data_IF_903840319659
#
_entry.id   IF_903840319659
#
_cell.length_a   1.000
_cell.length_b   1.000
_cell.length_c   1.000
_cell.angle_alpha   90.00
_cell.angle_beta   90.00
_cell.angle_gamma   90.00
#
_symmetry.space_group_name_H-M   'P 1'
#
loop_
_entity.id
_entity.type
_entity.pdbx_description
1 polymer ?
#
# COMPACT_ATOMS: atom_id res chain seq x y z
N UNK A 1 -28.91 69.27 -36.17
CA UNK A 1 -28.63 68.72 -34.55
C UNK A 1 -29.84 67.65 -34.93
N UNK A 2 -28.67 66.91 -33.83
CA UNK A 2 -29.38 65.54 -33.54
C UNK A 2 -27.85 65.46 -32.94
N UNK A 3 -27.98 65.52 -31.14
CA UNK A 3 -26.81 64.99 -30.44
C UNK A 3 -26.57 63.44 -30.22
N UNK A 4 -25.96 62.56 -30.64
CA UNK A 4 -25.38 61.59 -30.18
C UNK A 4 -24.65 61.19 -28.81
N UNK A 5 -25.37 61.31 -27.97
CA UNK A 5 -24.73 61.17 -26.37
C UNK A 5 -24.02 59.63 -26.82
N UNK A 6 -22.58 59.44 -26.73
CA UNK A 6 -21.92 58.12 -26.64
C UNK A 6 -21.88 58.16 -25.26
N UNK A 7 -22.57 56.81 -24.78
CA UNK A 7 -22.59 56.47 -22.98
C UNK A 7 -21.14 55.60 -23.09
N UNK A 8 -20.40 56.22 -22.53
CA UNK A 8 -18.98 55.08 -22.23
C UNK A 8 -19.06 54.71 -20.80
N UNK A 9 -19.72 53.10 -20.95
CA UNK A 9 -19.98 52.46 -19.90
C UNK A 9 -18.17 52.39 -19.16
N UNK A 10 -17.89 52.72 -18.05
CA UNK A 10 -17.22 52.82 -16.89
C UNK A 10 -17.06 50.82 -16.25
N UNK A 11 -15.84 50.17 -17.04
CA UNK A 11 -16.10 49.12 -16.83
C UNK A 11 -15.76 49.06 -15.37
N UNK A 12 -16.16 48.48 -14.69
CA UNK A 12 -16.35 47.82 -12.75
C UNK A 12 -14.80 47.31 -12.87
N UNK A 13 -13.91 47.90 -12.01
CA UNK A 13 -12.64 47.43 -11.97
C UNK A 13 -12.62 46.00 -10.83
N UNK A 14 -12.99 44.97 -10.85
CA UNK A 14 -12.95 44.48 -10.09
C UNK A 14 -12.02 43.97 -8.91
N UNK A 15 -12.65 43.86 -7.53
CA UNK A 15 -11.25 44.09 -6.26
C UNK A 15 -9.98 43.08 -6.40
N UNK A 16 -9.02 43.87 -7.06
CA UNK A 16 -7.94 42.99 -6.81
C UNK A 16 -8.21 42.19 -5.50
N UNK A 17 -8.10 40.86 -5.26
CA UNK A 17 -7.40 39.55 -3.95
C UNK A 17 -6.17 41.05 -3.40
N UNK A 18 -6.75 41.53 -2.34
CA UNK A 18 -5.00 41.31 -1.43
C UNK A 18 -5.06 40.13 -1.13
N UNK A 19 -3.48 39.59 -1.34
CA UNK A 19 -2.69 38.76 -0.83
C UNK A 19 -2.36 39.26 1.05
N UNK A 20 -3.32 38.21 1.79
CA UNK A 20 -2.95 38.34 3.05
C UNK A 20 -1.00 38.41 3.25
N UNK A 21 -0.60 39.33 3.90
CA UNK A 21 0.67 40.16 3.81
C UNK A 21 0.98 38.81 5.12
N UNK A 22 1.77 38.12 5.16
CA UNK A 22 2.21 36.89 6.28
C UNK A 22 3.55 37.57 6.81
N UNK A 23 3.51 37.27 8.12
CA UNK A 23 4.32 38.31 9.12
C UNK A 23 5.72 37.43 9.08
N UNK A 24 6.74 38.47 9.27
CA UNK A 24 7.99 38.48 8.55
C UNK A 24 8.49 36.88 9.56
N UNK A 25 8.42 37.29 10.67
CA UNK A 25 8.98 35.95 11.93
C UNK A 25 8.39 34.28 11.30
N UNK A 26 7.52 34.54 10.46
CA UNK A 26 7.04 33.20 10.10
C UNK A 26 7.69 32.68 8.80
N UNK A 27 7.97 33.62 7.92
CA UNK A 27 8.93 33.54 6.45
C UNK A 27 9.85 33.42 6.89
N UNK A 28 10.47 33.57 7.90
CA UNK A 28 12.24 33.50 8.45
C UNK A 28 11.87 31.74 8.90
N UNK A 29 10.94 31.76 9.74
CA UNK A 29 10.89 30.11 10.16
C UNK A 29 10.38 29.19 9.08
N UNK A 30 10.28 29.79 8.11
CA UNK A 30 10.18 28.85 7.03
C UNK A 30 10.83 28.36 6.22
N UNK A 31 11.89 29.77 5.84
CA UNK A 31 12.79 29.27 5.52
C UNK A 31 13.94 28.51 6.42
N UNK A 32 14.28 28.46 7.19
CA UNK A 32 14.88 27.94 8.42
C UNK A 32 14.99 26.60 8.22
N UNK A 33 13.47 26.06 8.25
CA UNK A 33 12.50 24.41 8.15
C UNK A 33 13.07 24.38 6.68
N UNK A 34 12.85 25.00 6.04
CA UNK A 34 13.25 24.45 4.25
C UNK A 34 15.06 24.40 3.92
N UNK A 35 15.35 25.23 4.67
CA UNK A 35 17.06 25.10 4.76
C UNK A 35 17.01 23.54 5.60
N UNK A 36 16.54 23.53 6.87
CA UNK A 36 16.74 22.22 7.61
C UNK A 36 16.50 20.71 6.76
N UNK A 37 15.27 20.70 6.19
CA UNK A 37 15.21 20.58 5.38
C UNK A 37 15.54 19.50 4.06
N UNK A 38 16.39 20.71 3.16
CA UNK A 38 17.07 20.39 2.19
C UNK A 38 18.61 20.07 2.93
N UNK A 39 19.24 19.96 3.90
CA UNK A 39 20.22 19.71 4.46
C UNK A 39 19.83 18.35 4.62
N UNK A 40 19.02 18.21 5.40
CA UNK A 40 18.34 16.16 5.98
C UNK A 40 18.37 15.15 4.62
N UNK A 41 17.63 16.42 3.58
CA UNK A 41 17.66 15.38 2.06
C UNK A 41 19.18 15.12 1.05
N UNK A 42 19.74 16.21 1.72
CA UNK A 42 21.09 16.07 0.83
C UNK A 42 22.19 14.74 2.16
N UNK A 43 22.28 15.00 2.88
CA UNK A 43 22.65 13.94 3.94
C UNK A 43 21.90 12.69 3.72
N UNK A 44 20.68 12.29 3.71
CA UNK A 44 20.01 10.88 3.14
C UNK A 44 20.62 10.82 1.66
N UNK A 45 20.55 11.76 1.17
CA UNK A 45 21.18 11.15 -0.74
C UNK A 45 22.62 10.68 -0.43
N UNK A 46 23.68 11.26 0.51
CA UNK A 46 25.20 10.81 0.67
C UNK A 46 24.94 9.24 1.37
N UNK A 47 24.44 9.45 2.64
CA UNK A 47 24.44 7.98 3.17
C UNK A 47 23.60 7.08 2.28
N UNK A 48 22.60 7.01 1.16
CA UNK A 48 22.06 6.14 0.15
C UNK A 48 23.48 6.17 -0.77
N UNK A 49 23.81 7.01 -1.05
CA UNK A 49 25.37 6.89 -2.02
C UNK A 49 26.55 6.17 -1.47
N UNK A 50 26.87 6.36 -0.54
CA UNK A 50 27.96 5.38 0.73
C UNK A 50 27.28 3.73 1.05
N UNK A 51 26.00 3.72 0.72
CA UNK A 51 25.17 2.43 1.30
C UNK A 51 25.37 1.25 -0.35
N UNK A 52 25.14 2.10 -1.44
CA UNK A 52 25.31 1.36 -2.61
C UNK A 52 26.78 1.11 -3.12
N UNK A 53 27.68 1.52 -2.56
CA UNK A 53 29.63 2.03 -2.65
C UNK A 53 29.98 0.71 -2.30
N UNK A 54 29.51 0.14 -1.20
CA UNK A 54 29.78 -1.26 -0.93
C UNK A 54 28.94 -2.43 -0.60
N UNK A 55 29.14 -3.46 -0.64
CA UNK A 55 28.18 -4.40 -0.01
C UNK A 55 28.79 -4.62 1.17
N UNK A 56 28.05 -3.86 2.05
CA UNK A 56 28.33 -3.54 3.47
C UNK A 56 27.65 -5.28 4.25
N UNK A 57 28.89 -6.19 4.63
CA UNK A 57 28.78 -7.30 4.90
C UNK A 57 27.47 -6.81 6.45
N UNK A 58 26.22 -7.41 6.30
CA UNK A 58 25.61 -6.56 7.60
C UNK A 58 25.90 -8.30 8.65
N UNK A 59 26.84 -7.47 9.35
CA UNK A 59 27.18 -8.33 10.76
C UNK A 59 25.94 -9.40 11.39
N UNK A 60 25.79 -10.57 11.50
CA UNK A 60 24.43 -10.52 12.48
C UNK A 60 24.78 -11.55 13.28
N UNK A 61 23.91 -11.06 14.56
CA UNK A 61 24.88 -11.64 15.95
C UNK A 61 24.16 -13.11 16.21
N UNK A 62 24.55 -14.20 16.72
CA UNK A 62 24.63 -15.31 16.86
C UNK A 62 23.37 -15.80 17.42
N UNK A 63 22.89 -14.73 18.32
CA UNK A 63 21.70 -15.35 18.41
C UNK A 63 20.20 -14.87 17.65
N UNK A 64 20.56 -13.76 16.71
CA UNK A 64 19.63 -13.49 15.93
C UNK A 64 19.85 -14.86 14.22
N UNK A 65 20.81 -15.50 14.33
CA UNK A 65 21.30 -16.78 13.06
C UNK A 65 20.29 -17.82 14.13
N UNK A 66 20.54 -18.02 15.49
CA UNK A 66 19.82 -19.32 16.02
C UNK A 66 18.50 -19.20 16.37
N UNK A 67 17.99 -18.05 16.39
CA UNK A 67 16.36 -17.83 16.08
C UNK A 67 15.60 -18.07 14.68
N UNK A 68 16.61 -17.47 13.77
CA UNK A 68 16.30 -17.66 12.36
C UNK A 68 15.76 -19.09 11.88
N UNK A 69 16.88 -19.73 12.52
CA UNK A 69 16.85 -21.36 12.63
C UNK A 69 15.98 -22.07 13.08
N UNK A 70 15.27 -21.59 14.09
CA UNK A 70 14.69 -22.06 14.98
C UNK A 70 12.92 -22.01 14.00
N UNK A 71 13.08 -20.70 13.86
CA UNK A 71 12.04 -19.89 13.09
C UNK A 71 11.81 -20.73 11.57
N UNK A 72 12.79 -21.12 11.20
CA UNK A 72 12.75 -21.51 10.00
C UNK A 72 12.12 -23.17 9.96
N UNK A 73 12.50 -23.74 11.12
CA UNK A 73 12.47 -25.46 11.36
C UNK A 73 11.36 -25.61 11.86
N UNK A 74 10.51 -24.29 12.77
CA UNK A 74 9.20 -24.54 12.79
C UNK A 74 8.56 -24.29 12.34
N UNK A 75 8.44 -23.17 10.95
CA UNK A 75 7.86 -23.22 9.98
C UNK A 75 8.05 -24.59 8.56
N UNK A 76 8.53 -25.42 8.69
CA UNK A 76 9.37 -26.80 7.90
C UNK A 76 8.39 -27.60 8.46
N UNK A 77 8.21 -27.84 9.78
CA UNK A 77 7.61 -28.86 10.76
C UNK A 77 5.68 -28.41 10.39
N UNK A 78 5.66 -27.38 10.51
CA UNK A 78 3.94 -26.37 10.21
C UNK A 78 3.46 -26.64 8.57
N UNK A 79 4.26 -26.49 7.57
CA UNK A 79 4.50 -26.73 5.99
C UNK A 79 4.13 -28.49 6.00
N UNK A 80 4.80 -29.45 6.81
CA UNK A 80 4.53 -30.88 6.40
C UNK A 80 3.43 -31.01 6.34
N UNK A 81 3.21 -30.65 8.58
CA UNK A 81 1.67 -31.16 9.13
C UNK A 81 0.68 -30.49 8.01
N UNK A 82 1.09 -29.72 7.68
CA UNK A 82 -0.16 -28.89 6.28
C UNK A 82 -0.48 -29.70 5.48
N UNK A 83 0.43 -30.71 4.44
CA UNK A 83 0.69 -31.06 3.53
C UNK A 83 -0.11 -32.56 3.70
N UNK A 84 0.20 -32.81 4.89
CA UNK A 84 -0.32 -34.03 6.10
C UNK A 84 -1.66 -34.45 6.11
N UNK A 85 -2.21 -32.86 6.33
CA UNK A 85 -4.26 -32.43 6.51
C UNK A 85 -4.22 -31.47 5.42
N UNK A 86 -4.59 -32.07 4.41
CA UNK A 86 -4.92 -30.86 3.47
C UNK A 86 -6.63 -30.58 4.04
N UNK A 87 -6.83 -28.94 4.56
CA UNK A 87 -7.98 -28.25 4.92
C UNK A 87 -8.63 -28.66 3.75
N UNK A 88 -10.18 -28.21 4.16
CA UNK A 88 -11.15 -27.89 3.43
C UNK A 88 -10.39 -26.38 2.43
N UNK A 89 -10.27 -26.44 0.61
CA UNK A 89 -9.97 -25.55 0.00
C UNK A 89 -10.98 -25.16 -0.49
N UNK A 90 -12.37 -25.53 -0.03
CA UNK A 90 -14.06 -25.00 -0.35
C UNK A 90 -13.60 -22.82 -0.45
N UNK A 91 -13.78 -22.33 -2.11
CA UNK A 91 -13.94 -20.94 -1.84
C UNK A 91 -15.13 -20.69 -1.45
N UNK A 92 -15.55 -19.88 -0.61
CA UNK A 92 -16.56 -19.23 -0.35
C UNK A 92 -17.44 -18.45 -1.63
N UNK A 93 -18.57 -18.91 -1.84
CA UNK A 93 -19.46 -18.07 -3.49
C UNK A 93 -19.84 -16.57 -3.07
N UNK A 94 -19.58 -16.16 -2.37
CA UNK A 94 -20.14 -14.87 -1.47
C UNK A 94 -18.99 -13.87 -1.33
N UNK A 95 -17.97 -14.52 -1.31
CA UNK A 95 -16.56 -13.89 -0.94
C UNK A 95 -15.39 -14.52 -1.75
N UNK A 96 -15.37 -13.46 -3.58
CA UNK A 96 -14.69 -13.60 -4.02
C UNK A 96 -13.52 -12.71 -4.26
N UNK A 97 -13.16 -11.39 -3.64
CA UNK A 97 -12.37 -10.97 -3.20
C UNK A 97 -11.57 -11.16 -1.77
N UNK A 98 -10.37 -10.79 -1.93
CA UNK A 98 -9.44 -10.83 -0.53
C UNK A 98 -8.51 -9.47 -0.57
N UNK A 99 -8.50 -8.95 0.72
CA UNK A 99 -7.55 -8.12 0.70
C UNK A 99 -6.34 -8.81 1.87
N UNK A 100 -5.31 -8.48 1.17
CA UNK A 100 -4.25 -9.51 2.30
C UNK A 100 -3.35 -8.70 2.47
N UNK A 101 -2.46 -8.32 3.93
CA UNK A 101 -1.94 -7.33 4.39
C UNK A 101 -0.45 -8.19 5.06
N UNK A 102 0.60 -7.73 5.15
CA UNK A 102 2.15 -8.88 5.78
C UNK A 102 2.11 -7.86 7.09
N UNK A 103 1.93 -8.61 8.06
CA UNK A 103 1.82 -8.16 9.33
C UNK A 103 2.91 -8.21 10.08
N UNK A 104 3.90 -9.16 9.24
CA UNK A 104 4.94 -9.69 10.46
C UNK A 104 6.48 -10.20 9.56
N UNK A 105 7.50 -9.97 10.28
CA UNK A 105 8.72 -10.11 9.43
C UNK A 105 9.14 -11.67 9.05
N UNK A 106 9.38 -11.53 8.17
CA UNK A 106 10.28 -12.75 7.20
C UNK A 106 11.09 -13.24 7.26
N UNK A 107 12.24 -12.83 8.55
CA UNK A 107 13.53 -12.58 8.62
C UNK A 107 13.45 -14.50 8.99
N UNK A 108 14.33 -15.13 8.80
CA UNK A 108 14.64 -16.54 9.04
C UNK A 108 13.40 -17.64 8.33
N UNK A 109 12.70 -17.00 7.69
CA UNK A 109 11.53 -17.89 7.12
C UNK A 109 11.33 -19.19 6.34
N UNK A 110 10.62 -20.13 6.08
CA UNK A 110 11.28 -21.64 4.65
C UNK A 110 11.11 -20.34 3.26
N UNK A 111 12.27 -21.02 2.68
CA UNK A 111 12.25 -20.64 1.33
C UNK A 111 10.49 -20.71 0.38
N UNK A 112 9.80 -21.61 0.49
CA UNK A 112 8.64 -22.20 0.19
C UNK A 112 7.55 -20.37 0.64
N UNK A 113 7.66 -20.28 1.99
CA UNK A 113 7.08 -18.79 2.29
C UNK A 113 7.46 -17.33 1.55
N UNK A 114 8.76 -17.69 1.50
CA UNK A 114 9.56 -16.68 1.06
C UNK A 114 8.85 -16.09 -0.20
N UNK A 115 8.47 -17.14 -1.08
CA UNK A 115 7.91 -17.43 -2.59
C UNK A 115 7.00 -16.92 -2.51
N UNK A 116 6.35 -17.40 -1.75
CA UNK A 116 4.74 -16.80 -2.09
C UNK A 116 4.16 -15.15 -1.31
N UNK A 117 4.88 -15.00 -0.27
CA UNK A 117 4.82 -13.60 -0.35
C UNK A 117 5.55 -12.92 -0.70
N UNK A 118 6.82 -13.06 -2.11
CA UNK A 118 7.16 -12.35 -3.15
C UNK A 118 5.94 -12.67 -4.23
N UNK A 119 5.41 -13.36 -4.60
CA UNK A 119 4.42 -13.65 -5.25
C UNK A 119 3.04 -12.56 -5.10
N UNK A 120 2.68 -12.76 -4.00
CA UNK A 120 1.59 -11.81 -3.59
C UNK A 120 2.15 -10.37 -3.07
N UNK A 121 2.98 -9.72 -3.85
CA UNK A 121 4.23 -8.92 -3.87
C UNK A 121 4.24 -7.91 -2.50
N UNK A 122 3.67 -8.88 -1.30
CA UNK A 122 3.89 -8.48 0.01
C UNK A 122 5.65 -8.20 0.66
N UNK A 123 6.36 -7.38 -0.13
CA UNK A 123 7.61 -7.16 -0.07
C UNK A 123 8.55 -6.81 1.16
N UNK A 124 7.08 -6.06 1.63
CA UNK A 124 7.58 -4.90 2.64
C UNK A 124 6.48 -4.80 4.11
N UNK A 125 6.77 -4.49 5.16
CA UNK A 125 5.61 -4.88 5.97
C UNK A 125 4.94 -4.00 6.01
N UNK A 126 3.04 -4.14 6.24
CA UNK A 126 2.08 -3.25 6.17
C UNK A 126 2.16 -2.89 5.06
N UNK A 127 2.23 -3.80 3.94
CA UNK A 127 1.71 -3.69 2.81
C UNK A 127 0.87 -4.59 2.03
N UNK A 128 0.05 -4.06 1.48
CA UNK A 128 -1.44 -4.90 1.31
C UNK A 128 -1.54 -5.50 -0.38
N UNK A 129 -2.18 -6.09 -1.00
CA UNK A 129 -2.58 -6.16 -2.47
C UNK A 129 -4.07 -6.79 -2.02
N UNK A 130 -4.80 -6.31 -3.06
CA UNK A 130 -6.32 -7.25 -3.66
C UNK A 130 -5.69 -9.15 -3.93
N UNK A 131 -6.36 -9.85 -3.99
CA UNK A 131 -6.39 -11.22 -4.29
C UNK A 131 -7.75 -11.73 -4.65
N UNK A 132 -7.94 -12.37 -5.82
CA UNK A 132 -9.07 -13.25 -6.25
C UNK A 132 -8.80 -14.70 -5.19
N UNK A 133 -10.01 -14.73 -4.84
CA UNK A 133 -9.97 -16.26 -3.98
C UNK A 133 -10.12 -17.47 -4.93
N UNK A 134 -9.06 -18.26 -5.05
CA UNK A 134 -8.71 -19.32 -6.11
C UNK A 134 -8.58 -20.21 -4.89
N UNK A 135 -9.32 -22.03 -5.44
CA UNK A 135 -8.44 -22.73 -4.11
C UNK A 135 -6.97 -22.82 -4.34
N UNK A 136 -6.24 -21.94 -5.36
CA UNK A 136 -5.05 -21.92 -5.37
C UNK A 136 -4.19 -21.11 -4.66
N UNK A 137 -4.83 -19.54 -4.65
CA UNK A 137 -4.94 -18.30 -3.81
C UNK A 137 -5.03 -18.81 -2.25
N UNK A 138 -5.63 -19.47 -1.97
CA UNK A 138 -6.13 -20.34 -0.41
C UNK A 138 -5.01 -21.11 -0.01
N UNK A 139 -4.87 -22.04 -1.09
CA UNK A 139 -3.59 -22.82 -0.53
C UNK A 139 -2.25 -21.74 -0.41
N UNK A 140 -2.01 -20.66 -1.05
CA UNK A 140 -0.97 -20.04 -0.85
C UNK A 140 -1.05 -19.29 0.56
N UNK A 141 -2.62 -18.24 0.82
CA UNK A 141 -3.09 -17.81 1.89
C UNK A 141 -2.61 -18.75 3.49
N UNK A 142 -2.14 -19.73 3.09
CA UNK A 142 -2.32 -21.11 4.20
C UNK A 142 -0.98 -20.88 4.36
N UNK A 143 -0.13 -21.45 3.48
CA UNK A 143 1.29 -21.18 3.81
C UNK A 143 1.76 -19.87 4.38
N UNK A 144 1.56 -19.00 3.74
CA UNK A 144 1.87 -17.86 4.58
C UNK A 144 1.17 -17.18 5.71
N UNK A 145 0.34 -17.62 6.22
CA UNK A 145 -1.00 -17.52 7.57
C UNK A 145 -0.50 -16.78 8.71
N UNK A 146 0.40 -17.74 9.18
CA UNK A 146 1.50 -16.75 10.10
C UNK A 146 1.67 -15.36 9.87
N UNK A 147 2.22 -15.50 8.89
CA UNK A 147 3.19 -14.03 8.55
C UNK A 147 2.26 -12.61 8.16
N UNK A 148 0.50 -12.66 7.67
CA UNK A 148 -0.25 -12.18 6.74
C UNK A 148 -1.57 -12.17 7.84
N UNK A 149 -2.36 -11.15 7.50
CA UNK A 149 -4.03 -10.90 7.80
C UNK A 149 -4.37 -10.54 6.38
N UNK A 150 -5.59 -11.41 6.13
CA UNK A 150 -6.26 -11.21 5.56
C UNK A 150 -7.60 -11.39 5.40
N UNK A 151 -8.75 -11.08 4.83
CA UNK A 151 -10.30 -11.24 4.58
C UNK A 151 -10.66 -10.81 3.59
N UNK A 152 -12.16 -9.97 3.88
CA UNK A 152 -13.37 -9.70 2.71
C UNK A 152 -13.31 -8.29 2.64
N UNK A 153 -12.54 -7.69 1.82
CA UNK A 153 -12.61 -5.95 2.19
C UNK A 153 -14.43 -5.72 1.82
N UNK A 154 -15.13 -4.73 1.90
CA UNK A 154 -16.53 -4.32 1.62
C UNK A 154 -15.62 -2.96 0.70
N UNK A 155 -16.95 -2.70 -0.50
CA UNK A 155 -16.87 -1.82 -1.36
C UNK A 155 -16.40 0.08 -1.02
N UNK A 156 -16.35 0.20 0.45
CA UNK A 156 -16.28 1.63 1.00
C UNK A 156 -14.68 1.34 1.22
N UNK A 157 -14.49 0.05 1.82
CA UNK A 157 -12.63 -0.19 2.19
C UNK A 157 -12.15 -0.40 0.66
N UNK A 158 -12.66 -0.94 -0.17
CA UNK A 158 -11.54 -0.93 -1.78
C UNK A 158 -11.63 0.40 -2.08
N UNK A 159 -12.85 1.41 -2.17
CA UNK A 159 -12.74 2.49 -2.58
C UNK A 159 -11.88 3.67 -2.17
N UNK A 160 -12.18 3.46 -0.53
CA UNK A 160 -10.98 4.56 0.09
C UNK A 160 -9.79 3.75 -0.14
N UNK A 161 -9.08 2.48 -0.45
CA UNK A 161 -7.72 2.14 -0.01
C UNK A 161 -7.42 2.83 -2.07
N UNK A 162 -8.30 2.70 -2.72
CA UNK A 162 -7.83 3.25 -4.22
C UNK A 162 -8.26 4.63 -4.04
N UNK A 163 -8.40 5.45 -3.67
CA UNK A 163 -8.49 7.00 -3.76
C UNK A 163 -7.62 7.52 -3.12
N UNK A 164 -7.14 6.96 -1.87
CA UNK A 164 -6.30 7.69 -0.81
C UNK A 164 -4.46 6.88 -0.94
N UNK A 165 -4.72 6.11 -1.16
CA UNK A 165 -3.22 5.20 -1.54
C UNK A 165 -2.88 4.42 -3.28
N UNK A 166 -3.97 5.07 -3.82
CA UNK A 166 -3.82 3.88 -5.43
C UNK A 166 -2.05 4.59 -5.99
N UNK A 167 -1.91 3.66 -6.62
CA UNK A 167 -0.53 4.23 -7.65
C UNK A 167 -0.41 2.99 -8.64
N UNK A 168 -0.23 3.74 -9.79
CA UNK A 168 0.12 2.79 -11.16
C UNK A 168 1.49 1.96 -10.91
N UNK A 169 1.38 1.20 -11.29
CA UNK A 169 3.11 0.65 -11.93
C UNK A 169 3.24 1.09 -13.46
N UNK A 170 3.79 2.27 -13.69
CA UNK A 170 4.58 2.61 -14.88
C UNK A 170 6.02 2.29 -15.31
N UNK A 171 6.39 1.46 -15.64
CA UNK A 171 7.89 1.50 -16.04
C UNK A 171 8.55 1.50 -14.64
N UNK A 172 8.26 0.64 -14.02
CA UNK A 172 8.73 0.30 -12.51
C UNK A 172 8.98 1.59 -11.53
N UNK A 173 8.36 2.33 -11.85
CA UNK A 173 7.69 3.99 -10.98
C UNK A 173 6.80 3.94 -10.44
N UNK A 174 6.43 4.22 -9.51
CA UNK A 174 5.35 4.40 -8.72
C UNK A 174 4.84 6.04 -9.23
N UNK A 175 3.45 5.44 -10.19
CA UNK A 175 2.72 7.07 -9.99
C UNK A 175 1.17 7.25 -9.43
N UNK A 176 1.17 8.16 -8.92
CA UNK A 176 -0.55 8.20 -7.88
C UNK A 176 -1.35 8.00 -9.50
N UNK A 177 -2.46 7.78 -8.76
CA UNK A 177 -3.39 7.82 -9.82
C UNK A 177 -4.32 9.11 -9.53
N UNK A 178 -4.40 10.14 -10.34
CA UNK A 178 -4.45 11.46 -9.89
C UNK A 178 -5.76 11.75 -11.72
N UNK A 179 -5.64 11.12 -12.64
CA UNK A 179 -5.63 11.42 -13.87
C UNK A 179 -6.52 9.94 -13.96
N UNK A 180 -8.01 10.20 -14.59
CA UNK A 180 -8.44 8.83 -15.41
C UNK A 180 -7.77 8.69 -16.96
N UNK A 181 -6.94 9.69 -17.46
CA UNK A 181 -6.04 9.52 -18.73
C UNK A 181 -5.28 8.39 -18.64
N UNK A 182 -4.58 8.59 -17.05
CA UNK A 182 -3.70 6.95 -16.96
C UNK A 182 -3.94 5.98 -16.97
N UNK A 183 -5.46 5.98 -16.71
CA UNK A 183 -5.75 4.30 -16.33
C UNK A 183 -6.12 3.75 -17.78
N UNK A 184 -7.24 4.89 -18.71
CA UNK A 184 -7.47 4.89 -19.87
C UNK A 184 -6.42 4.37 -21.15
N UNK A 185 -4.95 5.40 -20.67
CA UNK A 185 -3.74 4.78 -21.69
C UNK A 185 -3.47 3.34 -21.31
N UNK A 186 -3.63 2.64 -19.85
CA UNK A 186 -3.04 1.14 -19.77
C UNK A 186 -3.97 0.22 -19.75
N UNK A 187 -5.25 0.81 -19.46
CA UNK A 187 -6.18 -0.46 -19.42
C UNK A 187 -7.76 -0.16 -20.40
N UNK A 188 -7.62 0.94 -20.87
CA UNK A 188 -8.57 1.43 -21.83
C UNK A 188 -8.91 0.28 -23.02
N UNK A 189 -8.24 -1.14 -23.33
CA UNK A 189 -8.46 -1.95 -24.02
C UNK A 189 -8.93 -3.14 -23.36
N UNK A 190 -9.24 -2.75 -21.51
CA UNK A 190 -10.03 -3.65 -21.04
C UNK A 190 -11.46 -3.22 -21.12
N UNK A 191 -11.70 -1.96 -21.65
CA UNK A 191 -13.10 -1.34 -21.02
C UNK A 191 -12.68 -0.74 -19.75
N UNK A 192 -11.57 -0.11 -19.47
CA UNK A 192 -11.48 0.44 -17.92
C UNK A 192 -11.01 1.81 -18.31
N UNK A 193 -12.05 2.88 -18.35
CA UNK A 193 -11.84 4.32 -18.37
C UNK A 193 -11.24 4.92 -17.39
N UNK A 194 -12.07 4.76 -16.27
CA UNK A 194 -11.99 5.70 -14.96
C UNK A 194 -11.95 4.62 -13.53
N UNK A 195 -12.32 5.60 -12.82
CA UNK A 195 -11.28 5.36 -11.22
C UNK A 195 -12.10 4.21 -11.03
N UNK A 196 -13.62 4.76 -11.19
CA UNK A 196 -15.15 4.04 -10.84
C UNK A 196 -14.62 2.53 -11.08
N UNK A 197 -14.44 2.33 -12.55
CA UNK A 197 -14.47 1.20 -13.27
C UNK A 197 -13.43 0.67 -13.02
N UNK A 198 -12.24 1.23 -12.68
CA UNK A 198 -11.11 0.36 -11.78
C UNK A 198 -11.41 0.00 -10.29
N UNK A 199 -12.47 0.50 -9.63
CA UNK A 199 -13.10 0.18 -8.02
C UNK A 199 -13.58 -1.01 -8.40
N UNK A 200 -14.70 -1.09 -9.58
CA UNK A 200 -15.97 -1.99 -9.73
C UNK A 200 -15.06 -3.52 -9.92
N UNK A 201 -14.38 -3.09 -11.19
CA UNK A 201 -13.89 -4.71 -11.47
C UNK A 201 -12.99 -5.27 -10.54
N UNK A 202 -12.13 -4.67 -9.45
CA UNK A 202 -11.52 -5.20 -8.48
C UNK A 202 -12.78 -5.82 -7.11
N UNK A 203 -13.87 -5.24 -6.87
CA UNK A 203 -14.87 -5.24 -6.49
C UNK A 203 -15.52 -6.56 -6.74
N UNK A 204 -15.93 -6.79 -8.04
CA UNK A 204 -16.58 -7.89 -8.27
C UNK A 204 -15.51 -9.15 -8.59
N UNK A 205 -14.18 -8.56 -8.64
CA UNK A 205 -13.13 -9.76 -8.90
C UNK A 205 -13.49 -10.35 -10.18
N UNK A 206 -13.44 -9.33 -11.27
CA UNK A 206 -14.33 -9.55 -12.93
C UNK A 206 -12.92 -10.52 -13.51
N UNK A 207 -13.22 -10.24 -15.45
CA UNK A 207 -11.98 -10.69 -15.79
C UNK A 207 -10.87 -10.22 -16.07
N UNK A 208 -10.89 -9.03 -15.55
CA UNK A 208 -9.64 -8.47 -15.91
C UNK A 208 -8.88 -7.99 -14.65
N UNK A 209 -9.46 -8.75 -13.45
CA UNK A 209 -9.01 -8.30 -12.55
C UNK A 209 -7.24 -8.72 -12.20
N UNK A 210 -6.93 -9.96 -12.57
CA UNK A 210 -5.31 -10.03 -12.94
C UNK A 210 -4.72 -8.63 -13.84
N UNK A 211 -5.52 -8.29 -14.44
CA UNK A 211 -4.19 -6.94 -15.35
C UNK A 211 -4.56 -5.39 -14.30
N UNK A 212 -5.34 -5.61 -14.00
CA UNK A 212 -5.77 -4.64 -12.33
C UNK A 212 -4.80 -4.77 -11.45
N UNK A 213 -4.53 -5.33 -10.83
CA UNK A 213 -3.96 -5.86 -9.51
C UNK A 213 -2.60 -5.77 -10.21
N UNK A 214 -2.17 -6.43 -11.25
CA UNK A 214 -0.88 -5.85 -12.02
C UNK A 214 -0.45 -4.54 -12.22
N UNK A 215 -1.15 -3.61 -12.70
CA UNK A 215 -1.32 -2.22 -12.79
C UNK A 215 -1.17 -1.79 -11.57
N UNK A 216 -1.75 -1.77 -10.26
CA UNK A 216 -1.77 -1.32 -9.11
C UNK A 216 -0.61 -1.57 -8.44
N UNK A 217 0.42 -0.67 -7.73
CA UNK A 217 1.42 -0.77 -6.82
C UNK A 217 0.97 -1.35 -5.86
N UNK A 218 0.84 -2.15 -5.00
CA UNK A 218 1.01 -3.01 -3.31
C UNK A 218 0.96 -1.65 -2.91
N UNK A 219 -0.13 -1.95 -1.76
CA UNK A 219 -0.98 -0.32 -1.10
C UNK A 219 -0.18 -0.55 0.10
N UNK A 220 0.70 0.35 0.15
CA UNK A 220 1.29 0.77 1.63
C UNK A 220 0.72 1.58 2.64
N UNK A 221 0.55 0.66 3.79
CA UNK A 221 -0.55 1.06 4.55
C UNK A 221 0.38 1.91 6.01
N UNK A 222 0.09 2.74 6.78
CA UNK A 222 0.67 3.40 7.56
C UNK A 222 0.78 2.81 8.81
N UNK A 223 1.79 2.38 9.81
CA UNK A 223 2.23 2.29 10.85
C UNK A 223 1.76 2.97 12.12
N UNK A 224 1.21 2.49 13.30
CA UNK A 224 0.92 3.48 14.33
C UNK A 224 2.20 3.34 15.23
N UNK A 225 2.25 4.78 15.58
CA UNK A 225 3.90 5.31 15.65
C UNK A 225 4.32 4.10 16.94
N UNK A 226 3.25 3.97 17.98
CA UNK A 226 3.24 2.81 18.84
C UNK A 226 4.17 1.75 18.69
N UNK A 227 3.30 1.24 17.70
CA UNK A 227 4.04 -0.40 17.17
C UNK A 227 4.95 -0.22 16.53
N UNK A 228 5.31 0.50 16.15
CA UNK A 228 6.84 0.24 15.43
C UNK A 228 7.90 0.42 16.59
N UNK A 229 7.59 1.24 17.47
CA UNK A 229 8.57 1.27 18.98
C UNK A 229 8.39 -0.05 19.52
N UNK A 230 6.91 -0.63 19.79
CA UNK A 230 7.11 -1.62 20.81
C UNK A 230 6.84 -2.86 20.66
N UNK A 231 7.59 -3.88 20.09
CA UNK A 231 6.83 -4.60 20.07
C UNK A 231 5.46 -5.67 20.46
N UNK A 232 5.15 -5.50 22.29
CA UNK A 232 4.22 -5.62 22.67
C UNK A 232 2.80 -4.57 21.87
N UNK A 233 3.06 -3.64 22.12
CA UNK A 233 1.91 -2.65 21.22
C UNK A 233 1.44 -3.10 19.53
N UNK A 234 2.25 -4.20 19.22
CA UNK A 234 2.22 -4.22 18.02
C UNK A 234 0.72 -5.39 17.88
N UNK A 235 0.96 -6.63 18.99
CA UNK A 235 0.36 -7.95 18.50
C UNK A 235 -1.28 -6.89 18.98
N UNK A 236 -1.29 -5.53 19.89
CA UNK A 236 -2.50 -5.29 20.28
C UNK A 236 -3.12 -4.31 18.83
N UNK A 237 -2.61 -3.57 18.44
CA UNK A 237 -2.91 -2.85 17.44
C UNK A 237 -3.59 -3.74 15.70
N UNK A 238 -2.33 -4.52 15.52
CA UNK A 238 -2.39 -5.07 14.56
C UNK A 238 -3.09 -6.94 14.57
N UNK A 239 -3.80 -7.08 15.57
CA UNK A 239 -4.19 -8.40 15.76
C UNK A 239 -3.39 -9.81 15.02
N UNK A 240 -4.56 -10.83 15.30
CA UNK A 240 -3.91 -12.07 15.12
C UNK A 240 -3.75 -12.16 13.77
N UNK A 241 -2.75 -12.92 13.33
CA UNK A 241 -2.70 -13.49 11.75
C UNK A 241 -3.26 -14.17 11.37
N UNK A 242 -3.72 -14.40 9.95
CA UNK A 242 -4.37 -15.21 9.83
C UNK A 242 -5.79 -14.71 9.16
N UNK A 243 -6.78 -15.58 9.04
CA UNK A 243 -8.18 -15.31 8.27
C UNK A 243 -8.91 -13.96 9.58
N UNK A 244 -9.60 -12.97 8.85
CA UNK A 244 -10.45 -11.96 9.78
C UNK A 244 -11.90 -11.89 9.22
N UNK A 245 -11.38 -12.53 7.77
CA UNK A 245 -13.09 -12.37 7.29
C UNK A 245 -13.62 -10.99 7.17
N UNK A 246 -14.79 -10.35 7.84
CA UNK A 246 -14.66 -9.07 7.62
C UNK A 246 -14.45 -8.31 8.53
N UNK A 247 -14.11 -8.09 9.85
CA UNK A 247 -12.92 -7.82 10.46
C UNK A 247 -11.58 -6.77 9.78
N UNK A 248 -11.58 -7.59 8.78
CA UNK A 248 -9.99 -6.71 7.78
C UNK A 248 -10.75 -5.59 7.68
N UNK A 249 -12.21 -5.27 7.85
CA UNK A 249 -12.00 -3.56 7.24
C UNK A 249 -12.20 -2.94 8.20
N UNK A 250 -11.99 -3.19 9.74
CA UNK A 250 -11.88 -1.99 10.71
C UNK A 250 -9.98 -2.21 10.71
N UNK A 251 -9.31 -3.17 10.36
CA UNK A 251 -7.80 -2.87 10.11
C UNK A 251 -7.53 -1.91 8.96
N UNK A 252 -8.24 -2.17 7.60
CA UNK A 252 -7.95 -1.22 7.00
C UNK A 252 -8.38 0.35 7.64
N UNK A 253 -9.34 0.44 8.14
CA UNK A 253 -9.36 1.94 8.45
C UNK A 253 -9.18 2.13 9.62
N UNK A 254 -8.24 1.40 10.46
CA UNK A 254 -7.00 1.97 11.34
C UNK A 254 -5.77 2.74 10.40
N UNK A 255 -5.10 1.68 9.22
CA UNK A 255 -4.12 1.81 9.24
C UNK A 255 -4.13 2.53 7.35
N UNK A 256 -5.54 3.32 7.10
CA UNK A 256 -5.73 4.05 5.77
C UNK A 256 -5.81 5.52 6.05
#
# INVERSE_FOLDING_TARGET
MRDSGSSVKMAEEEPRRRIPLVPENLLKKRKAYQAIKATQAKQALLSKRKHQKGKQIQFKRLEAFVRDSWRKHRDGIRLRRMEQRPGQTAVPQEHKLAFVVRIADINGVSGRVRRVIELLQLRKNFTGTFVKLTPLSLKMLRIVEPYVAWGHPNLKSVRELILKRGQAKIKEKRVPLTDNMLIEKHLGGCGIICLEDLIHEIYSAGKYFKKVTNFLWPFHLSVARHASRNKVGFLKEMGKPGCRGEAINQLIRQLN
#
